data_IF_496452619222
#
_entry.id   IF_496452619222
#
_cell.length_a   1.000
_cell.length_b   1.000
_cell.length_c   1.000
_cell.angle_alpha   90.00
_cell.angle_beta   90.00
_cell.angle_gamma   90.00
#
_symmetry.space_group_name_H-M   'P 1'
#
loop_
_entity.id
_entity.type
_entity.pdbx_description
1 polymer ?
#
# COMPACT_ATOMS: atom_id res chain seq x y z
N UNK A 1 -54.86 -35.17 17.68
CA UNK A 1 -53.52 -35.35 18.21
C UNK A 1 -52.68 -34.34 16.98
N UNK A 2 -52.67 -33.32 16.82
CA UNK A 2 -51.69 -33.10 16.22
C UNK A 2 -50.79 -32.37 16.59
N UNK A 3 -49.57 -32.43 16.41
CA UNK A 3 -47.94 -31.89 16.28
C UNK A 3 -47.80 -31.06 15.57
N UNK A 4 -47.14 -29.72 15.90
CA UNK A 4 -46.49 -29.10 14.65
C UNK A 4 -46.32 -27.55 15.60
N UNK A 5 -44.84 -27.68 16.13
CA UNK A 5 -44.61 -26.41 16.72
C UNK A 5 -42.98 -26.02 16.30
N UNK A 6 -43.11 -25.04 15.90
CA UNK A 6 -42.21 -24.36 14.62
C UNK A 6 -41.11 -24.43 15.47
N UNK A 7 -39.79 -24.80 14.72
CA UNK A 7 -38.26 -24.81 15.29
C UNK A 7 -38.20 -22.98 14.99
N UNK A 8 -37.36 -22.09 15.41
CA UNK A 8 -37.32 -21.00 15.41
C UNK A 8 -35.86 -21.04 15.52
N UNK A 9 -35.01 -21.28 14.61
CA UNK A 9 -33.38 -21.24 14.63
C UNK A 9 -33.16 -19.81 14.93
N UNK A 10 -32.32 -19.51 15.42
CA UNK A 10 -31.72 -18.07 16.01
C UNK A 10 -30.23 -18.38 15.21
N UNK A 11 -30.11 -18.05 14.14
CA UNK A 11 -28.95 -18.03 13.10
C UNK A 11 -27.95 -16.93 14.07
N UNK A 12 -27.00 -17.28 15.12
CA UNK A 12 -25.81 -16.25 15.50
C UNK A 12 -25.12 -16.21 14.46
N UNK A 13 -25.24 -15.12 13.61
CA UNK A 13 -23.98 -14.13 12.89
C UNK A 13 -22.53 -14.25 13.63
N UNK A 14 -21.60 -14.78 13.78
CA UNK A 14 -20.06 -14.77 14.47
C UNK A 14 -20.09 -12.87 13.70
N UNK A 15 -20.11 -11.71 13.85
CA UNK A 15 -19.83 -10.59 13.09
C UNK A 15 -17.57 -11.04 13.56
N UNK A 16 -16.93 -11.40 12.57
CA UNK A 16 -15.68 -11.04 12.64
C UNK A 16 -15.77 -9.94 12.38
N UNK A 17 -15.03 -9.12 13.36
CA UNK A 17 -13.90 -7.89 13.01
C UNK A 17 -13.17 -7.77 12.18
N UNK A 18 -13.38 -7.34 11.29
CA UNK A 18 -11.97 -6.85 10.14
C UNK A 18 -11.33 -5.91 10.58
N UNK A 19 -9.88 -6.25 10.97
CA UNK A 19 -9.20 -5.32 11.56
C UNK A 19 -9.13 -4.21 10.31
N UNK A 20 -9.89 -3.09 10.99
CA UNK A 20 -10.32 -1.78 10.15
C UNK A 20 -8.73 -1.14 10.32
N UNK A 21 -8.41 -0.68 9.30
CA UNK A 21 -7.15 0.38 8.88
C UNK A 21 -7.49 1.26 10.55
N UNK A 22 -6.32 1.61 11.17
CA UNK A 22 -6.82 2.84 12.36
C UNK A 22 -6.00 3.90 12.29
N UNK A 23 -6.82 4.37 11.52
CA UNK A 23 -6.25 5.78 10.91
C UNK A 23 -6.12 6.69 12.12
N UNK A 24 -4.37 7.41 12.13
CA UNK A 24 -3.90 8.21 13.17
C UNK A 24 -5.07 9.56 13.24
N UNK A 25 -5.51 9.91 14.46
CA UNK A 25 -6.61 10.47 14.62
C UNK A 25 -6.23 11.82 15.76
N UNK A 26 -5.16 11.46 16.35
CA UNK A 26 -4.93 12.61 17.21
C UNK A 26 -3.00 13.47 16.69
N UNK A 27 -3.59 15.12 16.38
CA UNK A 27 -2.30 15.56 16.17
C UNK A 27 -1.28 15.20 17.31
N UNK A 28 -1.45 14.96 18.45
CA UNK A 28 -0.37 14.75 19.55
C UNK A 28 -0.18 13.29 19.84
N UNK A 29 -0.25 12.35 18.96
CA UNK A 29 -0.30 10.80 19.27
C UNK A 29 1.19 10.43 20.12
N UNK A 30 1.16 10.00 20.96
CA UNK A 30 2.42 9.84 21.64
C UNK A 30 3.30 8.99 21.30
N UNK A 31 2.66 7.86 20.37
CA UNK A 31 3.42 6.76 19.81
C UNK A 31 4.15 7.15 19.00
N UNK A 32 5.30 6.47 19.12
CA UNK A 32 6.17 6.36 17.75
C UNK A 32 6.09 5.16 16.99
N UNK A 33 6.96 5.54 15.95
CA UNK A 33 6.55 3.75 14.94
C UNK A 33 8.07 4.28 14.39
N UNK A 34 9.25 3.23 14.73
CA UNK A 34 10.65 2.90 14.16
C UNK A 34 10.99 4.81 14.03
N UNK A 35 10.75 5.51 15.49
CA UNK A 35 11.49 6.47 15.61
C UNK A 35 10.66 7.61 15.31
N UNK A 36 9.81 7.72 14.62
CA UNK A 36 8.74 8.44 13.66
C UNK A 36 7.92 9.15 14.43
N UNK A 37 7.32 10.18 14.30
CA UNK A 37 6.00 10.38 15.09
C UNK A 37 5.21 11.16 14.23
N UNK A 38 4.10 11.99 14.47
CA UNK A 38 3.15 12.34 14.10
C UNK A 38 4.15 13.94 13.48
N UNK A 39 4.46 14.32 14.10
CA UNK A 39 5.67 15.72 13.93
C UNK A 39 6.41 15.41 12.98
N UNK A 40 7.23 13.94 12.72
CA UNK A 40 8.01 14.03 12.34
C UNK A 40 7.45 13.80 10.65
N UNK A 41 6.20 13.15 10.17
CA UNK A 41 5.23 13.53 9.09
C UNK A 41 5.24 14.60 9.05
N UNK A 42 4.62 15.57 9.56
CA UNK A 42 4.24 16.56 9.80
C UNK A 42 5.20 17.92 9.08
N UNK A 43 6.59 17.34 9.70
CA UNK A 43 7.97 18.18 8.65
C UNK A 43 7.74 17.85 7.44
N UNK A 44 7.98 16.01 7.29
CA UNK A 44 7.88 15.95 6.10
C UNK A 44 7.00 16.00 4.73
N UNK A 45 5.74 16.48 5.09
CA UNK A 45 4.88 16.41 4.40
C UNK A 45 4.53 18.11 4.03
N UNK A 46 4.94 18.98 5.03
CA UNK A 46 4.71 20.93 5.40
C UNK A 46 5.58 21.34 5.83
N UNK A 47 7.06 20.82 6.07
CA UNK A 47 8.03 21.61 6.44
C UNK A 47 7.97 21.91 7.86
N UNK A 48 7.21 21.81 8.63
CA UNK A 48 7.52 22.34 10.31
C UNK A 48 6.57 20.99 11.04
N UNK A 49 7.41 21.20 12.32
CA UNK A 49 6.51 20.42 13.24
C UNK A 49 5.43 21.45 14.28
N UNK A 50 4.23 21.86 13.42
CA UNK A 50 3.22 22.84 14.38
C UNK A 50 2.28 22.05 14.62
N UNK A 51 1.39 22.48 15.53
CA UNK A 51 -0.04 21.94 15.80
C UNK A 51 -0.83 21.77 14.62
N UNK A 52 -1.00 23.08 13.51
CA UNK A 52 -1.91 23.23 12.37
C UNK A 52 -1.11 22.16 11.53
N UNK A 53 0.13 21.68 11.34
CA UNK A 53 1.04 20.99 9.92
C UNK A 53 0.65 19.53 10.71
N UNK A 54 0.50 19.11 12.15
CA UNK A 54 0.10 17.56 12.38
C UNK A 54 -1.44 17.68 12.56
N UNK A 55 -2.18 18.75 12.12
CA UNK A 55 -3.63 18.60 12.01
C UNK A 55 -3.97 18.10 10.98
N UNK A 56 -2.94 19.11 9.81
CA UNK A 56 -3.30 18.81 8.43
C UNK A 56 -2.52 17.11 8.44
N UNK A 57 -2.03 16.47 8.91
CA UNK A 57 -1.38 15.00 8.82
C UNK A 57 -2.78 14.29 9.08
N UNK A 58 -3.68 14.51 10.30
CA UNK A 58 -4.41 14.22 10.64
C UNK A 58 -5.85 14.21 9.86
N UNK A 59 -6.55 15.35 9.10
CA UNK A 59 -7.12 15.79 8.33
C UNK A 59 -6.90 15.45 6.77
N UNK A 60 -6.14 15.13 6.50
CA UNK A 60 -5.72 14.41 5.17
C UNK A 60 -5.54 12.63 5.43
N UNK A 61 -5.54 12.16 6.33
CA UNK A 61 -5.84 11.23 6.83
C UNK A 61 -4.26 10.58 7.04
N UNK A 62 -3.17 11.07 6.61
CA UNK A 62 -2.13 10.85 5.43
C UNK A 62 -1.16 9.50 6.31
N UNK A 63 -1.29 8.97 8.31
CA UNK A 63 -0.88 8.15 8.72
C UNK A 63 -2.13 7.22 8.90
N UNK A 64 -2.07 5.72 8.61
CA UNK A 64 -2.65 4.48 9.24
C UNK A 64 -1.59 3.84 10.62
N UNK A 65 -1.82 3.47 11.11
CA UNK A 65 -1.34 2.71 12.41
C UNK A 65 -1.43 1.18 12.42
N UNK A 66 -2.29 0.88 11.17
CA UNK A 66 -2.71 -0.42 10.68
C UNK A 66 -1.09 -1.25 9.99
N UNK A 67 -1.32 -2.16 9.40
CA UNK A 67 -0.46 -3.26 8.69
C UNK A 67 -0.95 -2.82 7.48
N UNK A 68 -0.56 -2.64 6.60
CA UNK A 68 -0.61 -2.99 4.82
C UNK A 68 -1.55 -3.97 4.78
N UNK A 69 -2.72 -4.48 4.39
CA UNK A 69 -3.60 -5.35 4.18
C UNK A 69 -3.06 -5.37 2.30
N UNK A 70 -2.49 -6.41 2.00
CA UNK A 70 -2.69 -6.76 0.69
C UNK A 70 -4.03 -7.25 -0.41
N UNK A 71 -5.11 -7.40 0.70
CA UNK A 71 -6.27 -7.59 0.20
C UNK A 71 -6.69 -6.80 -0.85
N UNK A 72 -6.79 -7.29 -2.07
CA UNK A 72 -7.67 -6.56 -3.13
C UNK A 72 -6.58 -5.41 -3.80
N UNK A 73 -5.44 -5.71 -3.81
CA UNK A 73 -4.57 -5.63 -4.64
C UNK A 73 -3.88 -6.59 -5.39
N UNK A 74 -2.86 -5.68 -6.38
CA UNK A 74 -2.29 -6.37 -7.71
C UNK A 74 -0.87 -5.91 -7.73
N UNK A 75 -0.11 -7.18 -7.24
CA UNK A 75 1.41 -7.35 -7.36
C UNK A 75 1.59 -6.57 -8.91
N UNK A 76 2.48 -5.47 -8.98
CA UNK A 76 2.95 -5.19 -10.28
C UNK A 76 4.19 -6.13 -10.63
N UNK A 77 4.56 -6.13 -11.81
CA UNK A 77 5.41 -6.50 -12.89
C UNK A 77 6.47 -5.27 -13.49
N UNK A 78 7.84 -5.65 -12.91
CA UNK A 78 8.49 -4.79 -13.99
C UNK A 78 8.24 -5.48 -15.23
N UNK A 79 8.49 -3.93 -16.19
CA UNK A 79 8.27 -4.11 -17.55
C UNK A 79 9.71 -4.15 -17.65
N UNK A 80 10.01 -4.67 -19.26
CA UNK A 80 11.13 -4.70 -19.96
C UNK A 80 11.38 -3.73 -20.67
N UNK A 81 12.35 -2.87 -20.28
CA UNK A 81 12.98 -1.26 -20.83
C UNK A 81 14.20 -1.61 -21.42
N UNK A 82 14.80 -0.42 -22.09
CA UNK A 82 16.34 -0.82 -22.61
C UNK A 82 17.55 -0.72 -21.28
N UNK A 83 16.57 -0.11 -19.93
CA UNK A 83 17.15 -0.07 -18.87
C UNK A 83 16.95 -1.22 -18.71
N UNK A 84 16.20 -2.26 -18.19
CA UNK A 84 16.19 -3.02 -17.44
C UNK A 84 16.50 -4.69 -17.94
N UNK A 85 16.75 -4.39 -19.23
CA UNK A 85 17.30 -5.67 -19.76
C UNK A 85 18.79 -5.12 -19.80
N UNK A 86 19.68 -3.92 -19.50
CA UNK A 86 20.81 -3.71 -19.95
C UNK A 86 21.82 -4.55 -18.89
N UNK A 87 23.00 -4.97 -19.12
CA UNK A 87 24.05 -5.48 -18.13
C UNK A 87 23.98 -4.23 -16.98
N UNK A 88 23.76 -4.59 -15.99
CA UNK A 88 23.82 -3.82 -14.47
C UNK A 88 22.52 -2.97 -13.69
N UNK A 89 21.72 -3.77 -14.72
CA UNK A 89 19.97 -2.80 -14.48
C UNK A 89 19.77 -3.40 -13.22
N UNK A 90 18.70 -2.53 -12.43
CA UNK A 90 18.65 -2.86 -10.93
C UNK A 90 19.83 -2.97 -9.82
N UNK A 91 21.01 -2.07 -10.49
CA UNK A 91 22.67 -1.62 -9.62
C UNK A 91 22.49 -3.19 -8.60
N UNK A 92 22.67 -2.94 -7.43
CA UNK A 92 22.70 -4.05 -6.74
C UNK A 92 21.50 -4.53 -6.19
N UNK A 93 21.48 -5.65 -6.51
CA UNK A 93 20.21 -6.77 -5.76
C UNK A 93 20.33 -7.58 -4.61
N UNK A 94 20.05 -7.28 -3.88
CA UNK A 94 20.10 -7.80 -2.53
C UNK A 94 18.90 -8.80 -1.74
N UNK A 95 19.49 -8.77 -0.61
CA UNK A 95 17.95 -9.42 0.36
C UNK A 95 18.53 -8.34 2.08
N UNK A 96 17.18 -8.01 2.77
CA UNK A 96 16.95 -7.99 4.01
C UNK A 96 17.01 -9.42 4.52
N UNK A 97 17.56 -9.03 5.47
CA UNK A 97 17.37 -9.59 6.66
C UNK A 97 16.53 -9.32 7.98
N UNK A 98 16.46 -8.34 7.99
CA UNK A 98 15.29 -7.76 9.17
C UNK A 98 13.85 -8.77 8.98
N UNK A 99 13.91 -9.67 9.17
CA UNK A 99 12.69 -10.34 9.26
C UNK A 99 11.83 -10.17 10.34
N UNK A 100 11.95 -9.18 11.38
CA UNK A 100 11.39 -8.10 12.26
C UNK A 100 10.47 -7.04 11.62
N UNK A 101 11.17 -6.31 10.89
CA UNK A 101 10.61 -5.06 10.10
C UNK A 101 10.30 -3.41 11.26
N UNK A 102 11.57 -4.30 12.20
CA UNK A 102 12.09 -2.83 13.44
C UNK A 102 12.36 -1.63 12.73
N UNK A 103 12.78 -1.59 11.64
CA UNK A 103 13.73 -0.71 10.72
C UNK A 103 14.95 -0.89 10.71
N UNK A 104 15.22 -2.24 10.61
CA UNK A 104 16.77 -2.62 11.04
C UNK A 104 17.59 -2.80 9.64
N UNK A 105 18.68 -2.40 10.03
CA UNK A 105 19.55 -2.15 8.57
C UNK A 105 20.68 -2.86 8.19
N UNK A 106 19.85 -4.88 8.63
CA UNK A 106 20.60 -5.25 8.16
C UNK A 106 20.37 -6.46 6.79
N UNK A 107 20.95 -5.54 5.82
CA UNK A 107 20.94 -6.15 4.62
C UNK A 107 22.23 -6.27 4.07
N UNK A 108 21.96 -7.07 2.22
CA UNK A 108 23.35 -7.51 1.74
C UNK A 108 23.14 -7.23 0.47
N UNK A 109 24.28 -6.92 -0.24
CA UNK A 109 24.01 -6.49 -1.73
C UNK A 109 24.49 -8.55 -2.12
N UNK A 110 23.68 -9.35 -2.69
CA UNK A 110 24.44 -10.47 -3.35
C UNK A 110 23.84 -11.01 -4.44
N UNK A 111 23.84 -9.95 -5.14
CA UNK A 111 23.01 -10.04 -6.89
C UNK A 111 22.01 -10.99 -7.16
N UNK A 112 21.84 -11.40 -8.68
CA UNK A 112 20.69 -12.02 -8.95
C UNK A 112 20.24 -11.66 -10.31
N UNK A 113 18.94 -11.88 -10.07
CA UNK A 113 17.77 -12.25 -11.30
C UNK A 113 17.24 -10.53 -11.04
N UNK A 114 16.99 -9.39 -11.75
CA UNK A 114 16.41 -8.42 -11.50
C UNK A 114 14.80 -8.67 -11.44
N UNK A 115 14.17 -9.24 -11.96
CA UNK A 115 13.24 -9.74 -12.25
C UNK A 115 12.36 -10.46 -11.04
N UNK A 116 13.20 -11.04 -10.72
CA UNK A 116 13.25 -11.70 -8.94
C UNK A 116 12.83 -11.15 -7.82
N UNK A 117 13.67 -9.50 -7.84
CA UNK A 117 13.72 -8.70 -6.78
C UNK A 117 12.69 -7.81 -7.18
N UNK A 118 12.51 -7.78 -8.10
CA UNK A 118 11.26 -6.53 -8.30
C UNK A 118 10.16 -7.13 -8.37
N UNK A 119 9.40 -8.43 -8.35
CA UNK A 119 8.11 -8.81 -8.87
C UNK A 119 7.24 -9.58 -7.75
N UNK A 120 8.11 -9.56 -6.67
CA UNK A 120 7.78 -10.19 -5.46
C UNK A 120 7.73 -9.33 -4.39
N UNK A 121 6.65 -8.77 -3.35
CA UNK A 121 6.95 -8.36 -2.31
C UNK A 121 7.18 -9.25 -1.04
N UNK A 122 8.43 -8.76 -0.81
CA UNK A 122 8.87 -10.44 -0.35
C UNK A 122 10.80 -9.57 0.35
N UNK A 123 11.64 -10.27 0.90
CA UNK A 123 12.84 -9.42 1.22
C UNK A 123 13.86 -9.47 0.47
N UNK A 124 13.66 -9.71 -0.81
CA UNK A 124 14.48 -9.33 -1.93
C UNK A 124 14.48 -7.65 -2.77
N UNK A 125 15.64 -7.03 -2.96
CA UNK A 125 15.49 -5.68 -3.05
C UNK A 125 16.34 -5.64 -4.17
N UNK A 126 15.84 -4.40 -5.41
CA UNK A 126 17.32 -3.95 -5.99
C UNK A 126 16.97 -2.31 -5.98
N UNK A 127 17.96 -1.95 -6.61
CA UNK A 127 18.16 -0.78 -6.88
C UNK A 127 17.78 0.00 -8.11
N UNK A 128 16.57 0.90 -8.04
CA UNK A 128 15.99 1.63 -9.03
C UNK A 128 17.07 2.69 -9.85
N UNK A 129 16.54 2.89 -11.15
CA UNK A 129 16.62 3.95 -11.71
C UNK A 129 16.83 5.65 -11.43
N UNK A 130 18.13 6.12 -11.95
CA UNK A 130 17.66 7.49 -11.42
C UNK A 130 16.69 8.57 -12.39
N UNK A 131 15.85 8.02 -13.94
CA UNK A 131 15.71 8.32 -14.80
C UNK A 131 13.85 7.91 -14.81
N UNK A 132 13.05 8.89 -15.17
CA UNK A 132 12.14 8.33 -15.24
C UNK A 132 11.47 7.82 -16.41
N UNK A 133 11.38 6.49 -16.37
CA UNK A 133 10.54 5.04 -18.09
C UNK A 133 11.74 4.25 -17.73
N UNK A 134 12.96 4.16 -16.90
CA UNK A 134 13.49 3.34 -16.91
C UNK A 134 13.64 2.01 -16.09
N UNK A 135 12.81 2.48 -14.67
CA UNK A 135 12.44 1.09 -13.83
C UNK A 135 10.56 1.39 -13.60
N UNK A 136 10.14 0.86 -14.20
CA UNK A 136 8.77 0.75 -14.73
C UNK A 136 8.28 -0.56 -14.49
N UNK A 137 6.92 -0.01 -13.77
CA UNK A 137 5.81 -1.28 -13.22
C UNK A 137 4.82 -1.43 -14.17
N UNK A 138 4.32 -2.55 -14.32
CA UNK A 138 2.71 -2.71 -14.88
C UNK A 138 2.25 -2.93 -13.74
N UNK A 139 0.99 -2.13 -13.12
CA UNK A 139 0.44 -2.27 -12.77
C UNK A 139 -0.91 -3.01 -12.15
N UNK A 140 -1.58 -4.19 -13.23
CA UNK A 140 -1.74 -4.89 -13.68
C UNK A 140 -3.54 -4.68 -13.99
N UNK A 141 -3.53 -3.18 -13.77
CA UNK A 141 -5.00 -2.74 -14.32
C UNK A 141 -5.03 -1.31 -14.00
N UNK A 142 -5.94 -0.93 -14.77
CA UNK A 142 -6.05 0.83 -14.42
C UNK A 142 -6.36 1.07 -13.20
N UNK A 143 -5.59 1.15 -12.16
CA UNK A 143 -5.07 1.52 -11.00
C UNK A 143 -4.93 3.50 -10.79
N UNK A 144 -5.92 3.89 -9.65
CA UNK A 144 -5.98 4.95 -8.79
C UNK A 144 -4.61 5.79 -8.48
N UNK A 145 -3.73 4.55 -7.60
CA UNK A 145 -2.97 4.44 -7.31
C UNK A 145 -1.61 3.66 -7.32
N UNK A 146 -0.55 3.96 -6.31
CA UNK A 146 0.44 2.51 -6.47
C UNK A 146 1.15 2.78 -4.75
N UNK A 147 0.84 1.34 -4.42
CA UNK A 147 2.01 1.15 -2.87
C UNK A 147 3.23 0.60 -3.32
N UNK A 148 4.11 1.38 -2.30
CA UNK A 148 5.38 1.14 -2.94
C UNK A 148 5.99 0.54 -1.38
N UNK A 149 6.85 -0.54 -1.67
CA UNK A 149 7.74 -1.09 -0.29
C UNK A 149 8.83 -0.96 -0.71
N UNK A 150 9.40 0.67 -0.05
CA UNK A 150 11.07 0.55 0.50
C UNK A 150 11.69 -0.67 0.86
N UNK A 151 13.06 -0.31 0.71
CA UNK A 151 14.09 -1.43 1.98
C UNK A 151 15.42 0.06 2.37
N UNK A 152 14.67 -0.07 3.37
CA UNK A 152 15.98 0.55 4.59
C UNK A 152 17.07 0.03 4.44
N UNK A 153 18.33 0.54 4.34
CA UNK A 153 19.41 0.35 4.25
C UNK A 153 20.13 0.68 5.62
N UNK A 154 19.86 2.28 5.91
CA UNK A 154 20.89 2.32 7.08
C UNK A 154 19.56 3.68 7.43
N UNK A 155 19.86 4.45 8.92
CA UNK A 155 18.95 5.44 8.83
C UNK A 155 19.66 7.13 8.67
N UNK A 156 18.56 7.81 9.07
CA UNK A 156 17.58 7.46 10.35
C UNK A 156 16.05 7.60 9.44
N UNK A 157 15.01 6.84 10.21
CA UNK A 157 13.82 6.93 10.12
C UNK A 157 12.93 7.75 10.19
N UNK A 158 12.07 8.37 9.72
CA UNK A 158 11.28 7.72 8.89
C UNK A 158 11.88 8.00 7.72
N UNK A 159 12.90 8.82 7.35
CA UNK A 159 13.45 9.68 6.21
C UNK A 159 13.71 8.59 4.36
N UNK A 160 14.48 7.24 5.24
CA UNK A 160 15.00 6.46 3.91
C UNK A 160 13.64 5.64 3.68
N UNK A 161 12.20 5.41 4.38
CA UNK A 161 11.50 4.75 4.63
C UNK A 161 11.12 5.41 2.94
N UNK A 162 11.14 6.50 2.66
CA UNK A 162 10.05 7.42 1.89
C UNK A 162 10.64 8.58 0.78
N UNK A 163 12.02 7.99 0.18
CA UNK A 163 12.71 7.95 -0.51
C UNK A 163 12.16 8.65 -1.79
N UNK A 164 11.69 7.40 -2.69
CA UNK A 164 11.48 7.91 -3.99
C UNK A 164 10.36 9.09 -4.56
N UNK A 165 10.89 8.94 -5.60
CA UNK A 165 9.63 9.75 -6.54
C UNK A 165 8.95 8.82 -7.33
N UNK A 166 7.51 8.59 -7.45
CA UNK A 166 6.87 7.67 -8.57
C UNK A 166 6.69 8.63 -9.41
N UNK A 167 5.80 8.42 -10.48
CA UNK A 167 5.35 9.24 -11.88
C UNK A 167 4.40 7.86 -12.32
N UNK A 168 3.43 8.62 -12.94
CA UNK A 168 2.19 7.15 -13.30
C UNK A 168 2.14 7.83 -14.90
N UNK A 169 1.28 6.99 -15.40
CA UNK A 169 1.59 7.12 -16.93
C UNK A 169 0.30 5.53 -17.66
N UNK A 170 -0.14 5.78 -18.68
CA UNK A 170 -1.13 5.07 -19.22
C UNK A 170 -0.49 4.78 -20.84
N UNK A 171 0.61 5.40 -21.16
CA UNK A 171 1.36 4.96 -22.39
C UNK A 171 2.52 5.10 -22.48
N UNK A 172 3.43 4.73 -21.16
CA UNK A 172 4.98 4.87 -20.82
C UNK A 172 5.32 6.21 -21.76
N UNK A 173 4.76 7.02 -22.41
CA UNK A 173 5.48 8.15 -22.56
C UNK A 173 5.31 9.52 -21.96
N UNK A 174 3.91 9.03 -21.78
CA UNK A 174 3.43 11.15 -21.15
C UNK A 174 3.45 10.34 -19.48
N UNK A 175 4.21 11.08 -18.77
CA UNK A 175 4.66 10.83 -16.93
C UNK A 175 4.25 11.87 -16.08
N UNK A 176 3.13 11.32 -14.94
CA UNK A 176 2.92 12.15 -13.76
C UNK A 176 3.45 12.03 -12.91
N UNK A 177 4.39 13.39 -12.26
CA UNK A 177 4.53 12.61 -11.21
C UNK A 177 3.47 12.72 -9.48
N UNK A 178 3.44 11.86 -8.95
CA UNK A 178 3.01 11.40 -8.13
C UNK A 178 2.81 11.77 -6.94
N UNK A 179 2.04 12.27 -5.91
CA UNK A 179 2.73 12.77 -4.14
C UNK A 179 1.89 11.28 -3.49
N UNK A 180 2.97 11.36 -2.27
CA UNK A 180 2.00 10.69 -1.18
C UNK A 180 0.71 10.94 -0.43
N UNK A 181 0.08 10.04 -0.81
CA UNK A 181 -1.83 10.32 -0.08
C UNK A 181 -1.72 8.94 1.41
N UNK A 182 -0.76 8.42 1.16
CA UNK A 182 -0.72 7.65 2.27
C UNK A 182 0.26 6.42 2.78
N UNK A 183 0.30 6.49 4.33
CA UNK A 183 1.35 5.63 4.79
C UNK A 183 1.23 5.01 6.11
N UNK A 184 1.24 3.52 6.00
CA UNK A 184 1.35 2.57 6.78
C UNK A 184 2.54 2.55 7.20
N UNK A 185 2.27 2.59 9.03
CA UNK A 185 2.87 2.37 10.09
C UNK A 185 3.78 1.72 10.35
N UNK A 186 3.05 0.45 10.37
CA UNK A 186 3.33 -0.78 10.50
C UNK A 186 3.99 -1.84 9.05
N UNK A 187 4.17 -0.85 8.37
CA UNK A 187 4.46 -1.40 6.51
C UNK A 187 3.79 -2.73 6.68
N UNK A 188 4.10 -3.53 5.92
CA UNK A 188 3.91 -4.89 4.91
C UNK A 188 3.98 -6.05 6.12
N UNK A 189 1.90 -6.41 6.38
CA UNK A 189 2.49 -8.04 6.96
C UNK A 189 1.52 -9.12 5.98
N UNK A 190 2.74 -10.04 5.20
CA UNK A 190 2.11 -11.25 4.45
C UNK A 190 1.76 -12.41 5.01
N UNK A 191 1.15 -12.26 6.97
CA UNK A 191 1.18 -13.21 7.51
C UNK A 191 2.08 -14.00 8.71
N UNK A 192 3.65 -13.43 8.79
CA UNK A 192 4.48 -14.32 9.31
C UNK A 192 5.22 -13.33 10.54
N UNK A 193 4.73 -12.62 10.83
CA UNK A 193 5.56 -11.61 11.83
C UNK A 193 6.70 -10.95 11.75
N UNK A 194 6.50 -10.51 9.66
CA UNK A 194 7.40 -10.01 9.41
C UNK A 194 7.24 -8.52 8.78
N UNK A 195 7.01 -7.68 9.20
CA UNK A 195 7.14 -6.31 8.88
C UNK A 195 8.49 -6.15 8.08
N UNK A 196 8.34 -5.46 6.75
CA UNK A 196 9.67 -5.30 6.10
C UNK A 196 9.88 -4.07 6.06
N UNK A 197 11.27 -3.83 6.03
CA UNK A 197 11.69 -2.47 5.90
C UNK A 197 11.21 -1.07 5.52
N UNK A 198 10.56 -1.01 6.91
CA UNK A 198 9.93 0.52 7.19
C UNK A 198 8.82 0.71 7.26
N UNK A 199 8.10 2.07 6.48
CA UNK A 199 6.97 2.23 6.36
C UNK A 199 6.51 2.16 4.86
N UNK A 200 5.31 1.05 4.33
CA UNK A 200 4.60 1.03 3.18
C UNK A 200 3.67 2.34 2.75
N UNK A 201 3.96 2.97 1.53
CA UNK A 201 3.26 4.45 1.22
C UNK A 201 2.78 4.49 -0.01
N UNK A 202 1.51 4.61 -0.28
CA UNK A 202 0.24 4.52 -1.61
C UNK A 202 0.89 6.08 -2.10
N UNK A 203 1.17 6.43 -3.43
CA UNK A 203 1.38 7.34 -3.82
C UNK A 203 0.08 7.27 -4.78
N UNK A 204 -0.39 8.94 -5.31
CA UNK A 204 -1.42 9.01 -6.59
C UNK A 204 -1.26 10.45 -6.76
N UNK A 205 -1.96 10.95 -7.72
CA UNK A 205 -2.10 12.61 -8.20
C UNK A 205 -2.63 13.31 -7.80
N UNK A 206 -3.28 12.88 -6.19
CA UNK A 206 -5.00 13.86 -5.60
C UNK A 206 -5.87 14.05 -6.51
N UNK A 207 -5.94 12.78 -7.52
CA UNK A 207 -7.13 13.07 -8.32
C UNK A 207 -7.29 11.68 -8.22
N UNK A 208 -8.65 11.53 -8.77
CA UNK A 208 -9.46 10.22 -9.55
C UNK A 208 -9.01 9.67 -10.70
N UNK A 209 -7.61 10.02 -11.21
CA UNK A 209 -7.09 9.36 -12.57
C UNK A 209 -6.75 8.21 -12.41
N UNK A 210 -6.61 7.19 -13.21
CA UNK A 210 -5.83 6.29 -13.57
C UNK A 210 -4.85 5.88 -14.40
N UNK A 211 -3.78 5.19 -14.03
CA UNK A 211 -2.91 4.88 -14.68
C UNK A 211 -2.44 3.29 -14.95
N UNK A 212 -1.49 2.52 -15.67
CA UNK A 212 -1.12 1.36 -16.01
C UNK A 212 0.05 1.24 -15.54
N UNK A 213 0.59 2.48 -15.50
CA UNK A 213 2.37 2.13 -15.38
C UNK A 213 2.81 3.00 -14.05
N UNK A 214 3.47 2.32 -13.53
CA UNK A 214 4.18 3.15 -12.17
C UNK A 214 5.85 3.23 -12.89
N UNK A 215 6.80 4.49 -12.92
CA UNK A 215 8.03 4.59 -12.85
C UNK A 215 8.59 4.90 -11.31
N UNK A 216 9.57 4.48 -10.95
CA UNK A 216 10.34 4.73 -9.65
C UNK A 216 11.61 5.19 -10.10
N UNK A 217 11.88 6.79 -9.44
CA UNK A 217 13.17 6.63 -9.45
C UNK A 217 13.86 7.25 -8.23
N UNK A 218 14.74 6.78 -7.58
CA UNK A 218 15.89 7.14 -6.46
C UNK A 218 15.46 8.86 -6.23
N UNK A 219 14.90 8.95 -5.07
CA UNK A 219 14.78 10.27 -4.55
C UNK A 219 13.88 11.12 -6.04
N UNK A 220 14.45 12.46 -6.60
CA UNK A 220 13.60 13.69 -6.97
C UNK A 220 12.66 14.59 -6.00
N UNK A 221 11.70 14.96 -6.82
CA UNK A 221 11.10 15.86 -6.28
C UNK A 221 9.16 16.06 -5.32
N UNK A 222 9.17 14.42 -6.07
CA UNK A 222 7.85 13.62 -5.14
C UNK A 222 8.31 13.20 -3.88
N UNK A 223 9.55 12.39 -3.69
CA UNK A 223 9.98 11.84 -2.42
C UNK A 223 9.48 13.15 -1.39
N UNK A 224 9.51 12.26 0.05
CA UNK A 224 8.95 13.18 1.21
C UNK A 224 10.90 13.70 1.54
N UNK A 225 11.45 12.83 1.39
CA UNK A 225 13.01 12.84 1.70
C UNK A 225 13.89 12.34 0.70
N UNK A 226 15.00 13.15 0.41
CA UNK A 226 16.25 12.65 -0.32
C UNK A 226 17.29 12.59 -0.17
N UNK A 227 18.31 11.79 0.42
CA UNK A 227 19.52 11.38 0.14
C UNK A 227 20.18 10.74 -1.06
N UNK A 228 19.53 10.01 -1.56
CA UNK A 228 19.83 9.79 -2.69
C UNK A 228 20.02 7.97 -3.14
N UNK A 229 19.03 7.18 -1.73
CA UNK A 229 19.14 5.38 -1.83
C UNK A 229 18.10 5.30 -2.82
N UNK A 230 18.17 4.18 -2.85
CA UNK A 230 17.28 3.77 -4.27
C UNK A 230 17.06 2.19 -4.27
N UNK A 231 17.02 1.74 -2.98
CA UNK A 231 16.05 0.43 -2.38
C UNK A 231 14.93 0.12 -2.59
N UNK A 232 14.66 -0.66 -3.49
CA UNK A 232 13.12 -1.30 -3.52
C UNK A 232 12.67 -2.55 -3.38
N UNK A 233 11.82 -3.18 -2.96
CA UNK A 233 11.24 -4.42 -2.98
C UNK A 233 10.39 -4.46 -4.37
N UNK A 234 9.54 -3.56 -4.10
CA UNK A 234 8.40 -3.14 -5.45
C UNK A 234 7.35 -2.67 -5.30
N UNK A 235 6.16 -2.62 -6.26
CA UNK A 235 5.08 -1.78 -6.51
C UNK A 235 3.91 -2.88 -6.21
N UNK A 236 2.44 -2.33 -5.51
CA UNK A 236 1.70 -2.65 -5.75
C UNK A 236 0.70 -1.56 -6.39
N UNK A 237 -0.73 -2.06 -7.54
CA UNK A 237 -1.35 -0.99 -7.65
C UNK A 237 -2.74 -1.34 -7.01
N UNK A 238 -3.44 -0.30 -6.57
CA UNK A 238 -4.04 0.22 -5.97
C UNK A 238 -5.93 1.20 -6.28
N UNK A 239 -6.94 0.64 -6.20
CA UNK A 239 -7.95 1.90 -6.33
C UNK A 239 -8.18 2.43 -5.10
N UNK A 240 -9.26 3.86 -5.57
CA UNK A 240 -9.00 4.79 -5.44
C UNK A 240 -9.31 5.11 -3.73
N UNK A 241 -9.94 4.14 -2.83
CA UNK A 241 -10.46 4.09 -1.60
C UNK A 241 -9.44 3.43 -0.80
N UNK A 242 -8.32 2.94 -0.64
CA UNK A 242 -6.97 2.65 -0.26
C UNK A 242 -7.49 1.58 0.91
N UNK A 243 -8.91 1.13 1.13
CA UNK A 243 -9.96 0.01 1.80
C UNK A 243 -9.31 -1.15 0.78
N UNK A 244 -9.04 -2.23 1.61
CA UNK A 244 -8.68 -3.86 1.03
C UNK A 244 -9.67 -3.86 -0.09
N UNK A 245 -9.75 -4.23 -0.78
CA UNK A 245 -11.08 -4.20 -2.08
C UNK A 245 -12.09 -5.00 -1.94
N UNK A 246 -13.36 -5.27 -2.04
CA UNK A 246 -14.22 -6.65 -1.83
C UNK A 246 -13.39 -7.64 -2.07
N UNK A 247 -12.53 -8.33 -0.94
CA UNK A 247 -12.18 -9.51 -1.08
C UNK A 247 -13.04 -10.55 -0.61
N UNK A 248 -12.44 -11.43 -0.67
CA UNK A 248 -13.57 -13.06 -0.21
C UNK A 248 -13.27 -12.61 1.38
N UNK A 249 -14.72 -11.92 1.59
CA UNK A 249 -14.63 -11.61 3.71
C UNK A 249 -15.27 -10.39 3.58
N UNK A 250 -15.23 -9.23 2.09
CA UNK A 250 -15.63 -8.16 2.35
C UNK A 250 -17.32 -7.81 2.41
N UNK A 251 -18.00 -7.57 3.61
CA UNK A 251 -19.72 -7.40 3.62
C UNK A 251 -20.00 -6.52 2.49
N UNK A 252 -20.64 -7.16 1.96
CA UNK A 252 -21.54 -6.24 0.78
C UNK A 252 -21.89 -5.33 1.15
N UNK A 253 -21.20 -4.24 0.25
CA UNK A 253 -21.97 -2.80 0.54
C UNK A 253 -23.46 -2.99 1.06
N UNK A 254 -23.69 -1.83 1.93
CA UNK A 254 -25.68 -2.19 2.34
C UNK A 254 -26.37 -1.97 1.38
N UNK A 255 -26.18 -1.06 0.28
CA UNK A 255 -26.87 -1.47 -1.10
C UNK A 255 -26.93 -3.10 -1.49
N UNK A 256 -25.66 -3.54 -1.67
CA UNK A 256 -25.83 -4.63 -1.75
C UNK A 256 -26.48 -6.18 -1.27
N UNK A 257 -26.67 -5.43 0.03
CA UNK A 257 -27.29 -6.51 0.93
C UNK A 257 -28.54 -5.90 1.03
N UNK A 258 -29.69 -5.13 1.06
CA UNK A 258 -30.47 -4.51 0.75
C UNK A 258 -31.28 -5.07 -0.27
N UNK A 259 -30.43 -4.98 -2.16
CA UNK A 259 -30.93 -5.77 -2.49
C UNK A 259 -30.89 -7.26 -2.69
N UNK A 260 -30.27 -8.11 -1.74
CA UNK A 260 -30.16 -9.58 -2.28
C UNK A 260 -31.57 -9.51 -1.08
N UNK A 261 -31.50 -8.75 -0.10
CA UNK A 261 -33.12 -9.21 0.97
C UNK A 261 -34.23 -8.97 0.19
N UNK A 262 -34.13 -7.68 -0.61
CA UNK A 262 -35.60 -7.39 -1.47
C UNK A 262 -35.98 -8.12 -2.87
N UNK A 263 -34.75 -9.01 -3.34
CA UNK A 263 -34.58 -10.22 -4.24
C UNK A 263 -35.32 -10.93 -3.57
N UNK A 264 -34.52 -12.10 -2.36
CA UNK A 264 -35.05 -12.69 -1.68
C UNK A 264 -36.78 -12.55 -1.29
N UNK A 265 -36.80 -11.39 -0.75
CA UNK A 265 -38.44 -11.26 -0.05
C UNK A 265 -39.39 -11.12 -1.44
N UNK A 266 -38.78 -10.74 -2.79
CA UNK A 266 -39.70 -10.41 -3.71
C UNK A 266 -40.14 -11.90 -4.42
N UNK A 267 -39.07 -13.34 -4.21
CA UNK A 267 -39.00 -14.29 -4.22
C UNK A 267 -39.68 -15.21 -3.73
N UNK A 268 -39.87 -15.01 -2.42
CA UNK A 268 -40.57 -15.78 -1.24
C UNK A 268 -42.39 -15.21 -1.42
N UNK A 269 -42.49 -13.52 -1.57
CA UNK A 269 -43.78 -13.46 -1.91
C UNK A 269 -44.43 -14.05 -3.07
N UNK A 270 -43.60 -14.33 -3.90
CA UNK A 270 -44.53 -15.19 -5.32
C UNK A 270 -44.39 -17.01 -5.07
N UNK A 271 -43.92 -17.22 -4.71
CA UNK A 271 -44.16 -18.59 -3.92
C UNK A 271 -45.51 -18.83 -2.80
N UNK A 272 -45.70 -17.85 -2.33
CA UNK A 272 -46.91 -18.04 -1.75
C UNK A 272 -47.92 -17.56 -2.46
N UNK A 273 -47.97 -17.18 -3.62
CA UNK A 273 -49.42 -17.07 -4.38
C UNK A 273 -49.74 -18.11 -5.57
N UNK A 274 -49.00 -19.33 -5.45
CA UNK A 274 -49.58 -20.40 -6.33
C UNK A 274 -50.20 -21.39 -5.52
#
# INVERSE_FOLDING_TARGET
MNKSAYLCGLLLCWIATTSEASLITDPNDPRSWQGATVGTFATLFYGSDTLATRQQVVDNQLLDDGVFDPSGFSPATLVSTPWSTSPGAGGCRGISYDLTGTGGYSYACIGGNLASHANTIDNLWFQSSSQVGDTVFDLGFQASKAAVFSVIDHGPLPNEAIESTVYLSNDLVNWTQAVVERVWLEGFMGNTGILWDGFTYAVGTGTNATFRYASVINGGPGALQRDGDDEINGIMGLRSNFAPGPGPGSIPEPASVAMILLGLMIMTGRLRRS
#
